data_IF_043773123458
#
_entry.id   IF_043773123458
#
_cell.length_a   1.000
_cell.length_b   1.000
_cell.length_c   1.000
_cell.angle_alpha   90.00
_cell.angle_beta   90.00
_cell.angle_gamma   90.00
#
_symmetry.space_group_name_H-M   'P 1'
#
loop_
_entity.id
_entity.type
_entity.pdbx_description
1 polymer ?
#
# COMPACT_ATOMS: atom_id res chain seq x y z
N UNK A 1 -0.08 42.33 8.41
CA UNK A 1 1.10 41.12 8.17
C UNK A 1 -0.10 40.52 7.46
N UNK A 2 -0.15 40.37 6.23
CA UNK A 2 -1.51 39.44 5.61
C UNK A 2 -0.84 38.42 5.50
N UNK A 3 -2.57 37.55 5.69
CA UNK A 3 -2.27 35.35 4.94
C UNK A 3 -1.38 35.83 3.82
N UNK A 4 -0.84 34.39 4.59
CA UNK A 4 -0.11 33.35 3.91
C UNK A 4 0.65 31.96 4.69
N UNK A 5 0.36 31.07 4.91
CA UNK A 5 -0.48 30.00 4.37
C UNK A 5 -1.10 28.82 5.18
N UNK A 6 -1.97 28.53 4.94
CA UNK A 6 -2.69 27.37 4.54
C UNK A 6 -2.06 25.99 4.44
N UNK A 7 -2.17 24.74 5.14
CA UNK A 7 -1.55 23.50 5.28
C UNK A 7 -0.18 23.59 6.09
N UNK A 8 0.07 23.27 7.72
CA UNK A 8 0.98 22.06 8.15
C UNK A 8 0.86 20.80 7.35
N UNK A 9 1.47 20.51 6.71
CA UNK A 9 0.99 19.23 5.94
C UNK A 9 1.16 17.95 6.64
N UNK A 10 0.78 17.38 5.74
CA UNK A 10 -0.26 15.82 6.30
C UNK A 10 1.11 15.28 6.91
N UNK A 11 1.51 15.49 8.36
CA UNK A 11 2.45 14.74 8.16
C UNK A 11 1.94 13.21 8.51
N UNK A 12 3.39 12.06 8.14
CA UNK A 12 3.09 10.97 7.76
C UNK A 12 2.49 9.96 9.17
N UNK A 13 1.29 9.97 9.57
CA UNK A 13 0.54 9.69 10.86
C UNK A 13 0.16 8.47 10.36
N UNK A 14 0.33 7.16 10.35
CA UNK A 14 -0.40 6.12 9.84
C UNK A 14 -1.59 6.20 10.43
N UNK A 15 -2.07 6.96 11.50
CA UNK A 15 -3.43 6.81 11.90
C UNK A 15 -4.11 7.95 11.54
N UNK A 16 -3.89 8.60 10.86
CA UNK A 16 -4.79 9.59 9.96
C UNK A 16 -5.64 9.33 9.16
N UNK A 17 -5.17 8.27 8.28
CA UNK A 17 -5.86 7.37 6.92
C UNK A 17 -7.28 6.60 7.64
N UNK A 18 -7.69 6.55 8.77
CA UNK A 18 -8.98 6.47 9.40
C UNK A 18 -10.38 6.73 9.22
N UNK A 19 -11.17 6.16 8.20
CA UNK A 19 -12.48 6.55 7.44
C UNK A 19 -12.83 7.01 6.41
N UNK A 20 -12.45 6.45 5.50
CA UNK A 20 -13.36 7.37 4.12
C UNK A 20 -15.28 6.97 5.21
N UNK A 21 -15.61 8.30 5.14
CA UNK A 21 -17.06 7.82 6.23
C UNK A 21 -18.06 7.03 5.10
N UNK A 22 -18.05 5.47 5.23
CA UNK A 22 -18.91 4.88 5.29
C UNK A 22 -19.01 3.70 4.10
N UNK A 23 -17.41 3.17 4.32
CA UNK A 23 -16.94 1.90 4.12
C UNK A 23 -17.04 0.66 4.98
N UNK A 24 -17.57 -0.47 4.69
CA UNK A 24 -17.17 -1.67 5.39
C UNK A 24 -15.99 -2.06 5.97
N UNK A 25 -14.82 -1.80 4.67
CA UNK A 25 -13.28 -2.44 4.58
C UNK A 25 -12.81 -2.19 6.12
N UNK A 26 -11.76 -3.12 6.46
CA UNK A 26 -11.19 -2.68 7.54
C UNK A 26 -9.70 -2.95 7.68
N UNK A 27 -9.01 -1.51 7.32
CA UNK A 27 -7.52 -1.27 7.09
C UNK A 27 -7.08 -1.30 8.70
N UNK A 28 -6.11 -2.64 8.87
CA UNK A 28 -5.23 -2.40 10.02
C UNK A 28 -3.89 -1.61 9.38
N UNK A 29 -3.67 -0.80 10.76
CA UNK A 29 -2.45 -0.04 10.37
C UNK A 29 -0.89 -0.86 10.78
N UNK A 30 -0.02 -1.04 10.12
CA UNK A 30 1.16 -1.35 9.99
C UNK A 30 2.23 -0.62 9.97
N UNK A 31 3.06 -0.34 11.14
CA UNK A 31 4.65 0.64 11.26
C UNK A 31 5.82 -0.38 11.04
N UNK A 32 6.24 -0.08 10.05
CA UNK A 32 7.33 -0.79 9.81
C UNK A 32 8.13 -0.92 11.02
N UNK A 33 8.70 0.19 11.69
CA UNK A 33 9.67 0.84 12.83
C UNK A 33 9.18 0.07 13.91
N UNK A 34 7.78 -0.13 14.07
CA UNK A 34 7.09 -0.68 15.92
C UNK A 34 7.86 -2.08 15.90
N UNK A 35 7.91 -2.63 14.87
CA UNK A 35 8.87 -4.43 14.57
C UNK A 35 10.22 -4.16 14.12
N UNK A 36 10.58 -3.47 13.93
CA UNK A 36 12.17 -3.44 13.26
C UNK A 36 13.62 -3.93 14.26
N UNK A 37 13.44 -4.59 15.06
CA UNK A 37 14.25 -5.36 15.41
C UNK A 37 15.44 -6.45 14.90
N UNK A 38 15.57 -6.14 13.62
CA UNK A 38 16.33 -7.00 12.63
C UNK A 38 15.84 -8.28 12.64
N UNK A 39 15.16 -8.75 12.76
CA UNK A 39 13.91 -9.84 12.26
C UNK A 39 13.15 -10.03 11.41
N UNK A 40 12.92 -11.19 10.92
CA UNK A 40 11.36 -10.89 9.69
C UNK A 40 10.24 -11.28 10.59
N UNK A 41 8.97 -10.00 10.05
CA UNK A 41 7.81 -10.21 10.48
C UNK A 41 6.88 -11.24 9.31
N UNK A 42 5.98 -11.37 9.78
CA UNK A 42 4.95 -11.83 8.90
C UNK A 42 3.81 -11.05 9.07
N UNK A 43 3.02 -10.81 7.79
CA UNK A 43 1.55 -10.62 8.18
C UNK A 43 1.18 -11.19 7.09
N UNK A 44 -0.08 -11.37 7.62
CA UNK A 44 -1.00 -12.26 6.96
C UNK A 44 -2.56 -11.48 6.55
N UNK A 45 -2.99 -11.18 5.24
CA UNK A 45 -4.13 -10.55 5.03
C UNK A 45 -5.22 -11.48 4.07
N UNK A 46 -5.71 -12.21 4.77
CA UNK A 46 -6.90 -13.36 4.41
C UNK A 46 -7.94 -12.75 3.23
N UNK A 47 -7.87 -13.35 1.97
CA UNK A 47 -8.69 -12.91 1.22
C UNK A 47 -9.92 -14.20 0.54
N UNK A 48 -11.13 -14.25 0.50
CA UNK A 48 -11.84 -12.44 0.46
C UNK A 48 -12.21 -12.35 2.01
N UNK A 49 -12.31 -11.25 2.27
CA UNK A 49 -12.70 -10.56 3.60
C UNK A 49 -12.09 -8.73 3.82
N UNK A 50 -13.06 -8.89 4.66
CA UNK A 50 -12.81 -7.27 5.64
C UNK A 50 -11.47 -7.19 5.71
N UNK A 51 -10.18 -8.11 6.25
CA UNK A 51 -9.39 -7.94 6.48
C UNK A 51 -8.35 -8.11 4.78
N UNK A 52 -8.76 -8.39 4.07
CA UNK A 52 -8.02 -8.45 2.41
C UNK A 52 -7.36 -7.14 2.04
N UNK A 53 -7.10 -5.93 2.66
CA UNK A 53 -5.85 -5.28 2.70
C UNK A 53 -5.75 -4.29 3.91
N UNK A 54 -4.34 -3.86 4.09
CA UNK A 54 -3.52 -3.19 5.33
C UNK A 54 -3.12 -1.60 4.87
N UNK A 55 -2.99 -1.34 5.56
CA UNK A 55 -1.79 0.28 5.32
C UNK A 55 -0.82 -0.02 6.32
N UNK A 56 0.62 -0.05 5.23
CA UNK A 56 1.77 -0.33 5.90
C UNK A 56 2.25 1.29 5.41
N UNK A 57 2.93 1.70 7.05
CA UNK A 57 3.92 2.95 6.50
C UNK A 57 4.91 2.58 7.50
N UNK A 58 6.20 3.45 6.80
CA UNK A 58 7.59 3.64 7.26
C UNK A 58 7.44 3.92 9.10
N UNK A 59 7.06 4.77 9.31
CA UNK A 59 7.20 5.72 10.79
C UNK A 59 5.60 6.36 11.24
N UNK A 60 5.58 6.43 12.61
CA UNK A 60 4.33 7.01 12.91
C UNK A 60 5.03 8.49 13.12
N UNK A 61 6.11 8.81 13.53
CA UNK A 61 7.01 10.11 14.06
C UNK A 61 6.91 11.09 13.30
N UNK A 62 7.75 12.27 13.52
CA UNK A 62 7.68 13.24 12.52
C UNK A 62 9.16 12.96 11.48
N UNK A 63 9.73 12.24 11.60
CA UNK A 63 10.84 11.26 10.93
C UNK A 63 11.11 9.77 11.18
N UNK A 64 11.67 9.08 10.41
CA UNK A 64 12.06 7.63 10.57
C UNK A 64 13.64 7.60 11.00
N UNK A 65 13.56 6.40 11.56
CA UNK A 65 15.34 6.12 12.18
C UNK A 65 16.14 5.92 11.16
N UNK A 66 17.38 6.69 11.21
CA UNK A 66 18.26 5.87 10.33
C UNK A 66 19.34 5.02 11.13
N UNK A 67 19.92 3.84 10.05
CA UNK A 67 20.50 3.13 10.50
C UNK A 67 20.11 1.44 10.58
N UNK A 68 18.45 1.79 10.07
CA UNK A 68 17.82 0.50 10.50
C UNK A 68 17.43 -0.26 9.18
N UNK A 69 17.64 -1.49 9.66
CA UNK A 69 16.89 -2.60 8.46
C UNK A 69 16.11 -3.65 8.72
N UNK A 70 14.95 -3.13 7.95
CA UNK A 70 13.51 -3.88 8.61
C UNK A 70 12.89 -4.58 7.52
N UNK A 71 12.98 -6.12 7.87
CA UNK A 71 12.03 -7.25 6.95
C UNK A 71 10.91 -7.34 7.00
N UNK A 72 10.01 -7.32 6.21
CA UNK A 72 8.51 -7.76 6.32
C UNK A 72 7.70 -8.77 5.24
N UNK A 73 7.05 -9.77 5.68
CA UNK A 73 6.51 -10.69 4.80
C UNK A 73 5.31 -10.28 4.43
N UNK A 74 4.60 -10.13 3.92
CA UNK A 74 3.37 -10.34 3.49
C UNK A 74 2.81 -11.60 2.83
N UNK A 75 2.09 -12.29 3.58
CA UNK A 75 1.22 -13.46 2.92
C UNK A 75 -0.51 -13.52 2.36
N UNK A 76 -0.97 -13.96 1.60
CA UNK A 76 -2.05 -14.51 1.71
C UNK A 76 -2.30 -15.69 0.98
N UNK A 77 -3.83 -16.11 0.63
CA UNK A 77 -4.22 -17.17 0.81
C UNK A 77 -3.75 -17.75 -0.72
N UNK A 78 -3.90 -19.03 -0.64
CA UNK A 78 -3.17 -19.78 -2.56
C UNK A 78 -4.53 -19.24 -3.35
N UNK A 79 -3.66 -19.01 -4.55
CA UNK A 79 -4.57 -18.71 -5.78
C UNK A 79 -4.90 -16.72 -5.51
N UNK A 80 -4.17 -16.45 -4.59
CA UNK A 80 -4.46 -14.99 -4.15
C UNK A 80 -2.97 -14.64 -4.61
N UNK A 81 -2.83 -13.08 -5.03
CA UNK A 81 -1.38 -11.93 -5.29
C UNK A 81 -1.41 -10.92 -4.30
N UNK A 82 -0.63 -9.98 -4.50
CA UNK A 82 -0.78 -9.10 -3.77
C UNK A 82 -0.24 -8.07 -4.30
N UNK A 83 -1.26 -6.64 -4.74
CA UNK A 83 -0.39 -5.40 -5.27
C UNK A 83 -0.19 -4.60 -3.55
N UNK A 84 0.89 -3.48 -4.04
CA UNK A 84 1.16 -2.50 -3.44
C UNK A 84 0.90 -1.31 -4.35
N UNK A 85 0.17 -0.37 -3.70
CA UNK A 85 -0.02 0.83 -4.02
C UNK A 85 0.49 1.94 -3.07
N UNK A 86 1.47 2.83 -3.70
CA UNK A 86 1.86 3.73 -2.90
C UNK A 86 1.10 5.18 -3.00
N UNK A 87 0.61 5.46 -1.53
CA UNK A 87 -0.30 6.93 -1.63
C UNK A 87 1.05 8.07 -0.92
N UNK A 88 2.21 7.46 -0.71
CA UNK A 88 3.38 8.64 -0.60
C UNK A 88 4.68 7.57 -0.95
N UNK A 89 5.54 7.96 -1.13
CA UNK A 89 6.83 7.34 -1.11
C UNK A 89 7.68 8.13 -1.74
N UNK A 90 8.71 8.63 -0.63
CA UNK A 90 9.65 9.42 -0.10
C UNK A 90 10.91 9.64 0.76
N UNK A 91 12.05 8.58 -0.21
CA UNK A 91 13.21 8.78 0.48
C UNK A 91 14.54 9.69 0.09
N UNK A 92 15.43 9.95 1.38
CA UNK A 92 16.40 10.90 0.59
C UNK A 92 17.40 10.10 -0.24
N UNK A 93 17.57 11.00 -1.64
CA UNK A 93 18.49 10.64 -2.65
C UNK A 93 18.21 10.94 -3.68
N UNK A 94 18.08 10.77 -4.53
CA UNK A 94 18.10 10.65 -6.14
C UNK A 94 17.49 9.08 -6.86
N UNK A 95 16.60 9.20 -7.97
CA UNK A 95 15.98 8.04 -8.38
C UNK A 95 16.63 6.84 -8.82
N UNK A 96 17.85 7.58 -9.29
CA UNK A 96 19.30 6.26 -9.19
C UNK A 96 20.25 6.12 -8.31
N UNK A 97 20.01 6.87 -7.01
CA UNK A 97 20.89 6.96 -6.07
C UNK A 97 20.56 6.88 -4.64
N UNK A 98 19.53 6.05 -4.39
CA UNK A 98 19.04 6.01 -2.84
C UNK A 98 19.62 6.14 -2.00
N UNK A 99 19.94 6.75 -0.83
CA UNK A 99 20.79 7.00 0.22
C UNK A 99 19.74 5.98 1.07
N UNK A 100 18.39 6.18 1.42
CA UNK A 100 17.41 5.13 2.08
C UNK A 100 16.68 4.49 0.93
N UNK A 101 15.96 2.94 1.43
CA UNK A 101 15.12 2.43 -0.22
C UNK A 101 14.05 1.56 0.75
N UNK A 102 13.19 1.10 -0.13
CA UNK A 102 12.90 -0.05 0.11
C UNK A 102 13.25 -0.93 -1.16
N UNK A 103 12.69 -1.70 -0.63
CA UNK A 103 13.05 -3.24 -1.77
C UNK A 103 12.04 -4.15 -1.67
N UNK A 104 11.49 -4.78 -2.88
CA UNK A 104 10.32 -5.36 -2.62
C UNK A 104 10.56 -6.75 -3.73
N UNK A 105 10.65 -7.98 -3.40
CA UNK A 105 10.78 -8.80 -4.03
C UNK A 105 9.57 -10.05 -3.60
N UNK A 106 9.75 -10.92 -4.70
CA UNK A 106 8.75 -12.50 -4.45
C UNK A 106 9.47 -13.56 -4.73
N UNK A 107 9.28 -14.78 -4.99
CA UNK A 107 10.13 -15.62 -5.86
C UNK A 107 11.43 -15.70 -6.16
N UNK A 108 11.23 -14.46 -7.87
CA UNK A 108 12.05 -14.59 -8.10
C UNK A 108 12.24 -13.16 -8.73
N UNK A 109 11.45 -11.82 -8.77
CA UNK A 109 11.38 -10.96 -9.18
C UNK A 109 12.23 -10.11 -7.80
N UNK A 110 13.18 -9.15 -7.82
CA UNK A 110 13.22 -8.19 -7.11
C UNK A 110 13.34 -7.08 -7.52
N UNK A 111 12.99 -6.14 -7.04
CA UNK A 111 13.05 -4.71 -7.64
C UNK A 111 14.44 -4.03 -7.28
N UNK A 112 14.68 -3.08 -8.07
CA UNK A 112 15.61 -1.76 -7.87
C UNK A 112 15.27 -1.10 -6.53
N UNK A 113 16.26 -0.53 -5.93
CA UNK A 113 16.04 0.43 -4.69
C UNK A 113 15.05 1.14 -5.21
N UNK A 114 14.08 1.53 -4.29
CA UNK A 114 12.60 2.39 -4.55
C UNK A 114 12.62 3.43 -3.67
N UNK A 115 12.93 5.07 -3.77
CA UNK A 115 13.18 5.91 -3.34
C UNK A 115 12.18 6.94 -3.38
N UNK A 116 11.75 6.96 -4.80
CA UNK A 116 10.95 7.53 -5.03
C UNK A 116 9.57 7.78 -5.73
N UNK A 117 8.53 8.16 -6.00
CA UNK A 117 7.53 8.29 -6.26
C UNK A 117 7.05 8.00 -7.83
N UNK A 118 8.23 7.76 -8.75
CA UNK A 118 8.06 7.29 -9.95
C UNK A 118 7.00 5.96 -10.01
N UNK A 119 7.45 5.10 -9.02
CA UNK A 119 6.69 3.80 -8.58
C UNK A 119 5.45 4.06 -7.96
N UNK A 120 4.22 3.83 -8.76
CA UNK A 120 2.59 3.95 -8.29
C UNK A 120 2.37 2.38 -7.58
N UNK A 121 2.92 1.49 -8.27
CA UNK A 121 2.23 0.29 -7.78
C UNK A 121 3.21 -1.11 -7.59
N UNK A 122 3.36 -1.72 -7.48
CA UNK A 122 4.14 -2.93 -7.47
C UNK A 122 3.08 -4.68 -7.52
N UNK A 123 2.82 -5.15 -8.17
CA UNK A 123 2.22 -6.89 -8.07
C UNK A 123 3.11 -7.77 -8.14
N UNK A 124 2.92 -8.60 -6.98
CA UNK A 124 3.67 -9.73 -6.95
C UNK A 124 3.05 -11.08 -8.08
N UNK A 125 4.23 -12.01 -8.19
CA UNK A 125 3.89 -13.20 -8.82
C UNK A 125 3.27 -14.35 -7.84
N UNK A 126 3.54 -14.48 -6.76
CA UNK A 126 3.06 -15.22 -5.55
C UNK A 126 2.63 -14.71 -4.78
N UNK A 127 1.96 -15.41 -3.95
CA UNK A 127 1.09 -15.38 -2.59
C UNK A 127 1.53 -14.63 -1.32
N UNK A 128 2.73 -14.33 -1.72
CA UNK A 128 3.76 -13.30 -0.78
C UNK A 128 4.53 -12.68 -1.69
N UNK A 129 5.09 -11.01 -0.84
CA UNK A 129 5.58 -10.14 -0.82
C UNK A 129 6.76 -10.24 -0.11
N UNK A 130 7.75 -9.57 -0.14
CA UNK A 130 8.82 -9.64 0.85
C UNK A 130 8.94 -7.84 0.56
N UNK A 131 9.11 -7.14 1.73
CA UNK A 131 9.41 -5.61 1.82
C UNK A 131 10.47 -5.73 2.58
N UNK A 132 12.28 -5.06 1.97
CA UNK A 132 12.71 -4.81 2.87
C UNK A 132 13.50 -3.21 2.69
N UNK A 133 12.89 -2.75 3.81
CA UNK A 133 13.65 -1.10 4.02
C UNK A 133 14.76 -0.91 5.01
N UNK A 134 15.57 -0.13 3.91
CA UNK A 134 17.06 -0.02 4.82
C UNK A 134 17.07 1.08 4.66
N UNK A 135 17.63 1.89 5.68
CA UNK A 135 18.34 3.08 6.08
C UNK A 135 19.72 3.26 6.60
N UNK A 136 20.19 4.37 5.65
CA UNK A 136 21.55 4.75 5.91
C UNK A 136 22.05 5.48 7.34
N UNK A 137 23.16 5.94 7.78
CA UNK A 137 23.26 6.86 9.03
C UNK A 137 23.70 8.06 8.99
N UNK A 138 23.55 8.87 7.51
CA UNK A 138 24.12 9.87 6.83
C UNK A 138 22.77 11.18 6.98
N UNK A 139 22.53 10.66 6.18
CA UNK A 139 21.64 11.55 5.16
C UNK A 139 19.87 11.44 6.60
N UNK A 140 19.88 12.26 7.04
CA UNK A 140 18.33 12.77 8.63
C UNK A 140 17.44 12.96 7.29
N UNK A 141 16.32 12.08 7.58
CA UNK A 141 15.36 12.04 6.70
C UNK A 141 14.71 13.31 7.19
N UNK A 142 13.96 13.96 6.07
CA UNK A 142 13.03 15.17 6.25
C UNK A 142 11.34 15.04 7.22
N UNK A 143 10.46 15.76 7.59
CA UNK A 143 9.74 15.23 7.81
C UNK A 143 8.19 14.39 7.25
N UNK A 144 8.81 14.86 5.82
CA UNK A 144 7.90 14.10 4.37
C UNK A 144 8.51 13.11 4.25
N UNK A 145 9.52 12.13 4.44
CA UNK A 145 10.59 11.08 3.81
C UNK A 145 9.85 10.11 4.90
N UNK A 146 9.27 9.00 3.93
CA UNK A 146 9.08 7.72 4.18
C UNK A 146 8.14 6.93 3.14
N UNK A 147 7.49 6.21 3.61
CA UNK A 147 6.33 6.00 2.53
C UNK A 147 5.02 5.38 3.66
N UNK A 148 4.22 5.46 2.73
CA UNK A 148 2.79 4.77 3.10
C UNK A 148 2.34 4.22 2.05
N UNK A 149 1.62 2.66 1.67
CA UNK A 149 1.42 1.85 1.16
C UNK A 149 0.15 1.31 1.58
N UNK A 150 -1.10 0.75 0.47
CA UNK A 150 -1.96 0.46 0.45
C UNK A 150 -1.69 -1.28 0.04
N UNK A 151 -1.66 -2.41 0.74
CA UNK A 151 -0.85 -3.29 0.54
C UNK A 151 -2.50 -3.83 0.66
N UNK A 152 -2.97 -4.50 -0.97
CA UNK A 152 -3.70 -5.54 -1.09
C UNK A 152 -3.92 -6.94 -2.10
N UNK A 153 -4.99 -8.12 -1.23
CA UNK A 153 -4.95 -9.27 -1.87
C UNK A 153 -5.87 -9.24 -2.62
N UNK A 154 -4.92 -9.62 -3.62
CA UNK A 154 -6.15 -9.33 -5.48
C UNK A 154 -5.91 -10.77 -6.14
N UNK A 155 -7.25 -11.71 -6.28
CA UNK A 155 -7.09 -12.83 -7.39
C UNK A 155 -6.67 -12.12 -9.11
N UNK A 156 -6.05 -12.99 -9.76
CA UNK A 156 -5.80 -12.28 -10.87
C UNK A 156 -6.95 -13.36 -11.56
N UNK A 157 -7.22 -12.90 -12.60
CA UNK A 157 -8.57 -13.59 -13.78
C UNK A 157 -8.33 -13.31 -15.03
N UNK A 158 -8.95 -13.92 -15.78
CA UNK A 158 -9.47 -13.64 -17.38
C UNK A 158 -10.57 -13.70 -17.46
N UNK A 159 -11.54 -13.63 -16.98
CA UNK A 159 -13.28 -13.98 -16.88
C UNK A 159 -13.57 -13.34 -16.05
N UNK A 160 -14.33 -13.81 -15.04
CA UNK A 160 -15.16 -13.35 -13.74
C UNK A 160 -15.07 -13.60 -12.27
N UNK A 161 -15.29 -12.66 -11.81
CA UNK A 161 -15.09 -12.45 -10.24
C UNK A 161 -16.26 -13.24 -9.56
N UNK A 162 -16.09 -13.68 -8.26
CA UNK A 162 -16.86 -13.81 -7.62
C UNK A 162 -17.70 -13.45 -7.19
N UNK A 163 -18.87 -13.65 -7.00
CA UNK A 163 -20.17 -13.05 -5.98
C UNK A 163 -19.73 -11.41 -4.92
N UNK A 164 -19.08 -11.93 -4.01
CA UNK A 164 -18.19 -11.15 -3.15
C UNK A 164 -16.88 -10.60 -3.57
N UNK A 165 -16.49 -10.17 -4.59
CA UNK A 165 -15.31 -10.24 -5.21
C UNK A 165 -15.65 -8.98 -6.08
N UNK A 166 -15.09 -7.40 -6.16
CA UNK A 166 -15.41 -6.57 -6.91
C UNK A 166 -14.26 -6.68 -8.77
N UNK A 167 -14.50 -6.90 -9.40
CA UNK A 167 -13.71 -6.49 -10.95
C UNK A 167 -13.13 -5.44 -10.97
N UNK A 168 -11.94 -5.23 -11.41
CA UNK A 168 -11.07 -4.11 -11.58
C UNK A 168 -10.57 -4.53 -13.28
N UNK A 169 -10.69 -3.51 -13.77
CA UNK A 169 -10.13 -3.02 -15.41
C UNK A 169 -8.75 -3.78 -15.64
N UNK A 170 -8.11 -3.90 -15.14
CA UNK A 170 -6.69 -4.26 -15.22
C UNK A 170 -7.09 -6.19 -14.66
N UNK A 171 -7.99 -6.87 -14.66
CA UNK A 171 -7.89 -8.02 -14.62
C UNK A 171 -7.69 -8.45 -13.58
N UNK A 172 -8.10 -7.62 -12.02
CA UNK A 172 -8.05 -8.49 -11.47
C UNK A 172 -9.43 -8.21 -10.34
N UNK A 173 -9.32 -9.36 -9.49
CA UNK A 173 -10.44 -9.34 -8.70
C UNK A 173 -10.06 -8.81 -6.84
N UNK A 174 -10.95 -7.78 -6.18
CA UNK A 174 -10.43 -7.28 -5.10
C UNK A 174 -11.35 -7.66 -4.36
N UNK A 175 -11.52 -7.94 -3.17
CA UNK A 175 -12.96 -8.02 -2.02
C UNK A 175 -13.94 -6.93 -2.66
N UNK A 176 -14.86 -7.00 -3.03
CA UNK A 176 -16.17 -5.95 -2.85
C UNK A 176 -16.46 -4.89 -2.02
N UNK A 177 -15.64 -5.11 -0.83
CA UNK A 177 -15.60 -4.09 0.27
C UNK A 177 -15.02 -3.22 0.44
N UNK A 178 -14.10 -3.53 -0.22
CA UNK A 178 -12.95 -1.86 -1.16
C UNK A 178 -12.94 -1.96 -2.00
N UNK A 179 -14.33 -1.87 -2.64
CA UNK A 179 -14.96 -1.06 -3.62
C UNK A 179 -15.26 0.18 -3.17
N UNK A 180 -14.89 1.52 -3.65
CA UNK A 180 -15.51 2.93 -3.43
C UNK A 180 -14.85 3.51 -1.88
N UNK A 181 -14.23 2.71 -1.99
CA UNK A 181 -13.40 2.81 -0.04
C UNK A 181 -12.40 4.52 -0.17
N UNK A 182 -12.20 5.04 -1.21
CA UNK A 182 -11.62 5.77 -1.06
C UNK A 182 -9.72 5.42 -1.22
N UNK A 183 -9.59 3.91 -1.18
CA UNK A 183 -8.08 3.39 -1.60
C UNK A 183 -7.77 2.82 -2.87
N UNK A 184 -7.05 2.54 -3.52
CA UNK A 184 -6.67 2.36 -5.17
C UNK A 184 -6.30 1.03 -4.46
N UNK A 185 -7.38 -0.34 -4.22
CA UNK A 185 -6.62 -1.71 -4.01
C UNK A 185 -6.46 -2.48 -5.45
N UNK A 186 -7.48 -1.72 -6.45
CA UNK A 186 -7.25 -2.28 -7.98
C UNK A 186 -5.76 -2.19 -8.37
N UNK A 187 -4.98 -1.06 -7.64
CA UNK A 187 -3.70 -0.82 -8.64
C UNK A 187 -4.11 0.41 -9.56
N UNK A 188 -5.24 0.43 -10.24
CA UNK A 188 -5.30 0.83 -11.64
C UNK A 188 -6.46 2.22 -11.47
N UNK A 189 -6.75 2.09 -10.13
CA UNK A 189 -7.79 2.91 -9.47
C UNK A 189 -9.51 2.55 -10.09
N UNK A 190 -9.78 1.90 -10.63
CA UNK A 190 -11.30 1.50 -11.15
C UNK A 190 -12.32 0.91 -10.26
N UNK A 191 -11.69 0.21 -8.90
CA UNK A 191 -12.69 0.33 -8.24
C UNK A 191 -13.13 1.68 -7.30
N UNK A 192 -12.27 3.08 -7.49
CA UNK A 192 -12.69 3.91 -7.11
C UNK A 192 -14.07 4.54 -8.01
N UNK A 193 -14.01 4.05 -9.27
CA UNK A 193 -15.20 4.76 -10.30
C UNK A 193 -16.03 4.53 -10.33
N UNK A 194 -16.73 5.15 -9.18
CA UNK A 194 -18.20 4.92 -8.22
C UNK A 194 -18.97 6.28 -8.92
N UNK A 195 -20.15 6.07 -9.11
CA UNK A 195 -21.30 7.60 -9.67
C UNK A 195 -21.61 7.80 -8.08
N UNK A 196 -22.16 8.88 -8.28
CA UNK A 196 -22.69 9.99 -7.07
C UNK A 196 -23.50 9.40 -6.19
N UNK A 197 -23.23 8.81 -5.20
CA UNK A 197 -23.98 8.62 -4.07
C UNK A 197 -22.80 7.66 -3.55
N UNK A 198 -22.04 7.06 -3.42
CA UNK A 198 -21.15 6.42 -2.74
C UNK A 198 -21.81 4.86 -3.26
N UNK A 199 -22.41 4.49 -4.19
CA UNK A 199 -22.47 3.40 -4.87
C UNK A 199 -21.61 3.18 -5.92
N UNK A 200 -20.81 1.89 -5.91
CA UNK A 200 -20.41 1.63 -6.73
C UNK A 200 -20.79 0.88 -7.73
N UNK A 201 -21.02 1.69 -8.93
CA UNK A 201 -21.91 1.04 -10.28
C UNK A 201 -22.14 -1.00 -10.05
N UNK A 202 -22.58 -1.60 -9.62
CA UNK A 202 -22.51 -3.02 -9.71
C UNK A 202 -22.82 -3.65 -11.29
N UNK A 203 -23.31 -3.03 -11.82
CA UNK A 203 -24.08 -3.38 -13.17
C UNK A 203 -23.34 -2.78 -14.23
N UNK A 204 -21.81 -2.55 -14.34
CA UNK A 204 -20.93 -2.49 -15.38
C UNK A 204 -20.33 -4.44 -15.78
N UNK A 205 -21.21 -5.43 -15.27
CA UNK A 205 -20.33 -6.82 -15.51
C UNK A 205 -21.21 -7.83 -16.31
N UNK A 206 -22.63 -6.94 -17.03
CA UNK A 206 -23.37 -7.72 -17.92
C UNK A 206 -23.28 -7.14 -19.22
N UNK A 207 -22.83 -7.80 -20.28
CA UNK A 207 -22.97 -7.23 -21.63
C UNK A 207 -21.98 -8.55 -22.47
#
# INVERSE_FOLDING_TARGET
>A
MAFQLLLVALLLICRLSLASRGSPATYVPYTMEDSCDGLPRTIHIPAPGPAAAIIACSHEGAHYKSGITCHFTVKTNKGYRIVVVFDALQFPGSVDNCSDALRISDTSNVSSPICSSTIKEISSKANFLNLTWTTGVGTAPSVDDGFEAVITAYRPVSGYCSSSEYKCDNSRCVDKILACDGHNNCGDNSDETCSFGGYCNLQAAHG
#
